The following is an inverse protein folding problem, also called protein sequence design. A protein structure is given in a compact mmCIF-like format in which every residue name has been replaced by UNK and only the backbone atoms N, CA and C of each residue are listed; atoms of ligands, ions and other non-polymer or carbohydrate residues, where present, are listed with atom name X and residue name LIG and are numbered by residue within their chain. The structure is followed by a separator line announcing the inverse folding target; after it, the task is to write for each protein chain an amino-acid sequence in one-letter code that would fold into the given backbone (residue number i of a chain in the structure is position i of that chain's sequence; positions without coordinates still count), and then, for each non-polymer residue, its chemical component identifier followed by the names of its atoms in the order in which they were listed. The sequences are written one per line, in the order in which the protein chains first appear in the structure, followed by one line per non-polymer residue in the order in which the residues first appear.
data_IF_793822277650
#
_entry.id   IF_793822277650
#
_cell.length_a   1.000
_cell.length_b   1.000
_cell.length_c   1.000
_cell.angle_alpha   90.00
_cell.angle_beta   90.00
_cell.angle_gamma   90.00
#
_symmetry.space_group_name_H-M   'P 1'
#
loop_
_entity.id
_entity.type
_entity.pdbx_description
1 polymer ?
#
# COMPACT_ATOMS: atom_id res chain seq x y z
N UNK A 1 -7.73 54.24 28.93
CA UNK A 1 -9.04 54.35 28.48
C UNK A 1 -9.65 53.18 28.47
N UNK A 2 -10.41 52.90 28.76
CA UNK A 2 -12.41 53.62 28.15
C UNK A 2 -12.14 52.50 26.84
N UNK A 3 -13.18 52.07 26.43
CA UNK A 3 -14.24 51.81 27.12
C UNK A 3 -14.69 50.18 26.76
N UNK A 4 -15.50 49.26 27.11
CA UNK A 4 -16.72 49.15 28.19
C UNK A 4 -18.31 49.13 27.61
N UNK A 5 -18.61 48.37 27.98
CA UNK A 5 -20.51 48.09 27.30
C UNK A 5 -20.30 46.56 26.44
N UNK A 6 -20.78 45.42 27.04
CA UNK A 6 -21.97 45.14 27.89
C UNK A 6 -23.77 45.37 27.24
N UNK A 7 -24.13 44.30 26.72
CA UNK A 7 -25.70 44.52 27.27
C UNK A 7 -26.17 42.79 27.71
N UNK A 8 -27.43 42.82 28.10
CA UNK A 8 -27.81 41.09 28.81
C UNK A 8 -29.66 41.23 28.52
N UNK A 9 -30.00 40.00 27.98
CA UNK A 9 -31.71 39.66 28.10
C UNK A 9 -31.72 38.19 27.99
N UNK A 10 -32.30 37.46 28.54
CA UNK A 10 -33.11 36.82 29.81
C UNK A 10 -34.19 37.32 29.32
N UNK A 11 -34.66 35.82 29.34
CA UNK A 11 -36.43 35.59 29.44
C UNK A 11 -37.27 35.66 28.62
N UNK A 12 -38.47 35.17 29.20
CA UNK A 12 -39.66 34.74 29.72
C UNK A 12 -40.74 33.60 29.31
N UNK A 13 -40.86 32.41 29.73
CA UNK A 13 -42.47 31.76 30.54
C UNK A 13 -43.09 30.56 29.25
N UNK A 14 -43.27 29.91 29.37
CA UNK A 14 -44.36 28.40 28.80
C UNK A 14 -46.08 29.28 28.58
N UNK A 15 -46.18 28.16 27.83
CA UNK A 15 -47.98 28.01 28.04
C UNK A 15 -48.08 26.17 28.44
N UNK A 16 -49.30 26.16 29.40
CA UNK A 16 -49.08 24.37 29.76
C UNK A 16 -50.94 24.36 29.64
N UNK A 17 -51.25 23.06 29.17
CA UNK A 17 -52.60 22.50 29.37
C UNK A 17 -52.44 21.24 30.05
N UNK A 18 -53.19 21.14 30.96
CA UNK A 18 -53.52 19.75 31.53
C UNK A 18 -54.80 19.18 30.64
N UNK A 19 -54.59 17.60 30.48
CA UNK A 19 -55.94 17.07 30.23
C UNK A 19 -55.96 15.78 31.08
N UNK A 20 -56.85 15.40 32.06
CA UNK A 20 -57.63 14.33 32.34
C UNK A 20 -58.66 13.54 31.50
N UNK A 21 -58.13 12.08 31.40
CA UNK A 21 -59.05 11.26 30.29
C UNK A 21 -58.44 9.67 31.26
N UNK A 22 -59.96 9.61 31.55
CA UNK A 22 -60.13 8.12 31.27
C UNK A 22 -59.34 6.82 31.62
N UNK A 23 -59.40 5.79 32.58
CA UNK A 23 -58.41 4.63 32.54
C UNK A 23 -59.24 3.99 31.53
N UNK A 24 -59.07 3.02 30.69
CA UNK A 24 -59.79 1.77 30.08
C UNK A 24 -58.66 0.35 30.12
N UNK A 25 -59.77 -0.90 29.94
CA UNK A 25 -59.01 -1.91 30.36
C UNK A 25 -58.54 -2.89 29.68
N UNK A 26 -57.20 -3.07 29.55
CA UNK A 26 -56.59 -4.52 29.09
C UNK A 26 -57.37 -5.53 28.04
N UNK A 27 -56.44 -5.12 27.06
CA UNK A 27 -56.10 -6.72 26.53
C UNK A 27 -55.37 -7.37 26.78
N UNK A 28 -54.68 -9.00 27.66
CA UNK A 28 -53.77 -9.73 27.73
C UNK A 28 -52.67 -9.83 26.63
N UNK A 29 -51.64 -9.43 26.36
CA UNK A 29 -50.46 -9.74 25.22
C UNK A 29 -50.53 -11.33 25.25
N UNK A 30 -49.98 -11.88 23.72
CA UNK A 30 -50.12 -13.19 23.83
C UNK A 30 -48.15 -13.07 24.44
N UNK A 31 -47.81 -14.59 24.84
CA UNK A 31 -46.09 -14.73 25.11
C UNK A 31 -45.50 -14.55 24.05
N UNK A 32 -44.44 -13.46 24.25
CA UNK A 32 -43.81 -13.19 23.78
C UNK A 32 -42.80 -14.36 23.39
N UNK A 33 -42.33 -15.35 22.67
CA UNK A 33 -41.52 -16.67 22.21
C UNK A 33 -40.38 -15.43 21.53
N UNK A 34 -39.04 -16.15 22.55
CA UNK A 34 -37.76 -15.32 22.67
C UNK A 34 -36.92 -16.23 21.20
N UNK A 35 -37.61 -15.05 20.00
CA UNK A 35 -36.94 -15.27 18.81
C UNK A 35 -35.18 -15.79 18.78
N UNK A 36 -34.74 -16.79 19.20
CA UNK A 36 -33.45 -16.92 19.00
C UNK A 36 -32.84 -16.85 17.19
N UNK A 37 -32.32 -15.60 17.50
CA UNK A 37 -31.41 -15.17 15.75
C UNK A 37 -30.48 -15.54 15.67
N UNK A 38 -30.44 -16.62 14.85
CA UNK A 38 -29.30 -17.31 14.16
C UNK A 38 -28.83 -16.82 13.71
N UNK A 39 -27.70 -15.80 14.06
CA UNK A 39 -27.06 -15.05 13.40
C UNK A 39 -26.03 -16.15 12.27
N UNK A 40 -26.37 -15.78 10.80
CA UNK A 40 -25.94 -17.12 9.72
C UNK A 40 -24.36 -17.05 10.21
N UNK A 41 -23.56 -17.98 9.86
CA UNK A 41 -22.11 -18.28 10.48
C UNK A 41 -21.64 -17.27 9.02
N UNK A 42 -20.43 -16.45 9.26
CA UNK A 42 -19.71 -15.99 8.47
C UNK A 42 -18.95 -16.65 7.56
N UNK A 43 -19.09 -17.23 6.86
CA UNK A 43 -18.85 -18.24 5.67
C UNK A 43 -17.16 -17.26 4.69
N UNK A 44 -15.99 -16.72 5.48
CA UNK A 44 -15.24 -16.55 5.28
C UNK A 44 -14.43 -17.18 3.63
N UNK A 45 -15.09 -17.12 2.89
CA UNK A 45 -14.30 -17.24 1.67
C UNK A 45 -12.53 -17.26 1.67
N UNK A 46 -11.63 -17.99 2.01
CA UNK A 46 -10.83 -18.50 1.51
C UNK A 46 -9.70 -17.82 0.22
N UNK A 47 -9.30 -16.72 0.17
CA UNK A 47 -8.65 -16.06 -0.63
C UNK A 47 -7.99 -17.15 -1.58
N UNK A 48 -8.36 -17.10 -2.85
CA UNK A 48 -6.92 -18.02 -3.64
C UNK A 48 -6.01 -17.32 -4.16
N UNK A 49 -5.68 -15.42 -3.59
CA UNK A 49 -4.58 -14.86 -4.23
C UNK A 49 -3.78 -14.72 -2.72
N UNK A 50 -2.59 -15.06 -2.86
CA UNK A 50 -1.43 -13.90 -2.04
C UNK A 50 -2.13 -12.72 -0.93
N UNK A 51 -2.19 -12.80 0.35
CA UNK A 51 -3.28 -11.69 0.99
C UNK A 51 -2.05 -10.87 1.35
N UNK A 52 -2.07 -9.68 1.51
CA UNK A 52 -1.45 -8.73 2.63
C UNK A 52 -1.25 -9.44 4.20
N UNK A 53 0.22 -9.54 4.87
CA UNK A 53 0.29 -9.76 5.59
C UNK A 53 0.20 -8.45 6.53
N UNK A 54 0.08 -8.61 8.10
CA UNK A 54 0.76 -7.53 8.79
C UNK A 54 2.16 -7.90 9.45
N UNK A 55 2.50 -6.74 9.53
CA UNK A 55 4.32 -6.17 9.22
C UNK A 55 4.67 -6.86 7.93
N UNK A 56 4.20 -6.71 6.81
CA UNK A 56 5.07 -7.38 6.05
C UNK A 56 5.03 -7.16 4.57
N UNK A 57 5.95 -6.31 4.10
CA UNK A 57 5.82 -5.77 2.72
C UNK A 57 5.61 -7.29 2.13
N UNK A 58 4.36 -7.13 0.78
CA UNK A 58 4.23 -8.11 -0.28
C UNK A 58 4.92 -7.95 -1.69
N UNK A 59 5.63 -8.71 -2.15
CA UNK A 59 5.99 -8.68 -3.66
C UNK A 59 6.10 -9.95 -4.33
N UNK A 60 5.61 -9.67 -5.94
CA UNK A 60 6.03 -10.38 -6.78
C UNK A 60 7.16 -10.45 -7.32
N UNK A 61 7.85 -11.30 -7.30
CA UNK A 61 9.45 -11.63 -7.62
C UNK A 61 9.56 -12.43 -9.38
N UNK A 62 9.29 -11.92 -10.47
CA UNK A 62 9.58 -13.19 -11.62
C UNK A 62 11.01 -13.45 -11.89
N UNK A 63 10.74 -14.69 -12.31
CA UNK A 63 12.01 -15.40 -12.27
C UNK A 63 13.49 -14.91 -13.04
N UNK A 64 12.79 -14.16 -13.99
CA UNK A 64 13.86 -13.08 -14.41
C UNK A 64 14.38 -12.25 -13.61
N UNK A 65 14.57 -11.83 -12.48
CA UNK A 65 15.15 -11.05 -11.47
C UNK A 65 16.06 -11.82 -10.90
N UNK A 66 15.43 -13.13 -10.71
CA UNK A 66 16.49 -13.81 -9.33
C UNK A 66 17.63 -15.23 -10.06
N UNK A 67 18.52 -14.18 -10.34
CA UNK A 67 19.58 -15.50 -11.71
C UNK A 67 20.87 -14.02 -10.96
N UNK A 68 21.66 -14.85 -9.37
CA UNK A 68 23.10 -14.21 -9.47
C UNK A 68 23.79 -13.03 -9.41
N UNK A 69 22.93 -12.36 -10.53
CA UNK A 69 23.89 -11.16 -10.70
C UNK A 69 23.60 -9.58 -10.13
N UNK A 70 22.82 -9.63 -9.57
CA UNK A 70 21.85 -8.52 -8.90
C UNK A 70 22.36 -8.78 -7.19
N UNK A 71 23.88 -7.51 -7.38
CA UNK A 71 24.35 -7.64 -6.39
C UNK A 71 23.82 -6.82 -4.99
N UNK A 72 23.96 -7.48 -3.79
CA UNK A 72 23.79 -7.10 -3.05
C UNK A 72 24.22 -5.71 -2.26
N UNK A 73 23.90 -4.44 -2.90
CA UNK A 73 24.69 -3.00 -2.83
C UNK A 73 23.50 -2.25 -1.62
N UNK A 74 22.57 -2.81 -1.70
CA UNK A 74 21.32 -1.81 -0.79
C UNK A 74 20.69 -2.60 0.77
N UNK A 75 21.83 -3.78 0.46
CA UNK A 75 21.48 -5.14 1.21
C UNK A 75 20.68 -6.55 1.02
N UNK A 76 20.13 -7.03 1.40
CA UNK A 76 19.93 -8.76 1.16
C UNK A 76 18.81 -8.98 2.57
N UNK A 77 17.65 -9.25 1.95
CA UNK A 77 16.55 -9.84 2.90
C UNK A 77 16.09 -11.14 2.02
N UNK A 78 15.90 -12.73 2.60
CA UNK A 78 15.49 -13.46 2.54
C UNK A 78 13.84 -13.07 2.77
N UNK A 79 12.70 -13.81 1.21
CA UNK A 79 11.67 -13.27 1.76
C UNK A 79 10.78 -14.96 2.18
N UNK A 80 9.49 -14.77 3.12
CA UNK A 80 9.19 -16.04 2.98
C UNK A 80 7.99 -16.11 2.11
N UNK A 81 7.78 -17.17 1.52
CA UNK A 81 7.30 -17.23 0.09
C UNK A 81 6.28 -17.36 0.22
N UNK A 82 4.65 -17.57 -0.31
CA UNK A 82 3.25 -17.44 -0.50
C UNK A 82 3.13 -18.92 -0.90
N UNK A 83 2.34 -19.60 -0.19
CA UNK A 83 2.20 -21.09 -0.40
C UNK A 83 0.98 -20.96 -1.55
N UNK A 84 0.62 -19.62 -2.07
CA UNK A 84 -0.47 -19.99 -3.35
C UNK A 84 -0.10 -19.46 -4.64
N UNK A 85 1.08 -18.92 -4.48
CA UNK A 85 2.06 -18.68 -5.75
C UNK A 85 3.26 -18.42 -5.57
N UNK A 86 4.29 -19.31 -5.81
CA UNK A 86 6.07 -19.73 -6.02
C UNK A 86 6.47 -18.13 -5.76
N UNK A 87 6.42 -17.35 -6.87
CA UNK A 87 7.18 -16.23 -7.32
C UNK A 87 6.86 -14.82 -5.97
N UNK A 88 5.80 -15.04 -5.41
CA UNK A 88 5.39 -13.84 -4.60
C UNK A 88 5.36 -14.05 -3.05
N UNK A 89 6.64 -13.61 -2.59
CA UNK A 89 7.30 -12.80 -0.80
C UNK A 89 7.05 -12.17 0.10
N UNK A 90 6.99 -12.21 1.09
CA UNK A 90 6.80 -11.74 2.09
C UNK A 90 8.05 -11.12 2.41
N UNK A 91 8.33 -9.78 2.95
CA UNK A 91 9.63 -9.53 3.56
C UNK A 91 9.40 -8.66 4.60
N UNK A 92 10.22 -9.05 6.01
CA UNK A 92 9.83 -8.48 7.34
C UNK A 92 10.56 -6.77 6.80
N UNK A 93 10.17 -5.33 7.01
CA UNK A 93 10.35 -4.16 7.25
C UNK A 93 11.35 -3.93 7.52
N UNK A 94 12.01 -2.76 7.04
CA UNK A 94 13.05 -2.06 7.93
C UNK A 94 12.39 -1.02 9.04
N UNK A 95 13.39 -0.78 9.86
CA UNK A 95 12.92 -0.11 11.24
C UNK A 95 12.69 1.03 11.22
N UNK A 96 13.01 1.72 10.08
CA UNK A 96 13.25 3.49 10.06
C UNK A 96 12.17 3.69 8.56
N UNK A 97 11.90 4.52 8.45
CA UNK A 97 11.04 5.50 7.21
C UNK A 97 11.90 5.64 6.06
N UNK A 98 13.15 6.29 6.71
CA UNK A 98 14.11 6.64 5.67
C UNK A 98 15.35 5.54 5.32
N UNK A 99 15.27 5.31 3.97
CA UNK A 99 16.52 4.63 3.49
C UNK A 99 17.45 5.02 3.82
N UNK A 100 18.65 4.31 4.13
CA UNK A 100 19.89 4.25 4.57
C UNK A 100 21.08 4.01 3.73
N UNK A 101 20.79 3.42 2.59
CA UNK A 101 21.40 2.83 1.74
C UNK A 101 21.59 1.12 1.95
N UNK A 102 21.10 0.47 3.29
CA UNK A 102 20.84 -0.45 3.31
C UNK A 102 19.30 -1.22 4.23
N UNK A 103 18.97 -2.23 4.29
CA UNK A 103 18.15 -2.96 4.70
C UNK A 103 17.00 -2.92 3.01
N UNK A 104 17.39 -2.65 1.88
CA UNK A 104 16.70 -3.39 0.93
C UNK A 104 16.63 -4.43 0.82
N UNK A 105 15.82 -5.32 0.23
CA UNK A 105 15.00 -6.90 -0.13
C UNK A 105 16.38 -7.22 -1.40
N UNK A 106 17.00 -6.15 -2.10
CA UNK A 106 18.28 -5.95 -2.67
C UNK A 106 18.11 -5.14 -3.76
N UNK A 107 18.80 -5.07 -4.42
CA UNK A 107 19.59 -4.08 -5.70
C UNK A 107 18.66 -4.64 -6.54
N UNK A 108 18.26 -4.57 -7.87
CA UNK A 108 17.69 -4.83 -9.16
C UNK A 108 18.64 -4.50 -10.24
N UNK A 109 19.20 -4.42 -11.36
CA UNK A 109 19.30 -3.71 -12.76
C UNK A 109 19.40 -4.74 -13.38
N UNK A 110 18.66 -4.82 -14.49
CA UNK A 110 18.28 -5.73 -15.43
C UNK A 110 19.39 -5.72 -16.89
N UNK A 111 19.92 -7.13 -17.41
CA UNK A 111 20.50 -6.90 -18.71
C UNK A 111 20.39 -5.75 -19.73
N UNK A 112 21.29 -5.09 -20.70
CA UNK A 112 21.23 -4.10 -21.51
C UNK A 112 19.71 -4.49 -22.45
N UNK A 113 19.34 -6.23 -22.66
CA UNK A 113 18.52 -6.33 -23.50
C UNK A 113 17.42 -6.80 -23.23
N UNK A 114 16.62 -6.59 -21.84
CA UNK A 114 15.88 -6.83 -20.85
C UNK A 114 15.49 -5.71 -20.04
N UNK A 115 14.85 -5.08 -20.62
CA UNK A 115 14.18 -3.71 -19.63
C UNK A 115 13.77 -3.83 -18.18
N UNK A 116 14.05 -3.55 -17.38
CA UNK A 116 13.56 -3.39 -16.00
C UNK A 116 12.04 -3.35 -15.62
N UNK A 117 11.23 -3.60 -15.47
CA UNK A 117 9.69 -3.09 -15.38
C UNK A 117 9.36 -3.60 -13.87
N UNK A 118 8.81 -2.08 -13.33
CA UNK A 118 7.85 -2.51 -11.59
C UNK A 118 6.67 -2.03 -11.61
N UNK A 119 5.80 -2.65 -10.99
CA UNK A 119 4.65 -2.47 -11.00
C UNK A 119 3.99 -1.61 -9.51
N UNK A 120 3.26 -1.08 -9.18
CA UNK A 120 2.47 -1.26 -8.08
C UNK A 120 0.76 -2.01 -7.83
N UNK A 121 -0.36 -1.73 -7.45
CA UNK A 121 -1.25 -3.07 -7.13
C UNK A 121 -2.18 -2.82 -8.84
N UNK A 122 -1.61 -1.81 -9.80
CA UNK A 122 -2.77 -1.57 -10.65
C UNK A 122 -1.78 -1.30 -12.27
N UNK A 123 -0.47 -0.75 -11.92
CA UNK A 123 0.57 -0.09 -12.93
C UNK A 123 1.83 -0.92 -13.25
N UNK A 124 2.00 -0.42 -14.20
CA UNK A 124 3.35 -1.18 -14.48
C UNK A 124 4.15 0.28 -15.70
N UNK A 125 5.56 0.17 -14.99
CA UNK A 125 6.31 0.98 -15.72
C UNK A 125 7.58 0.62 -15.47
N UNK A 126 8.26 0.84 -16.92
CA UNK A 126 9.23 0.16 -17.68
C UNK A 126 10.33 1.30 -17.53
N UNK A 127 11.52 0.56 -17.31
CA UNK A 127 12.85 1.58 -17.25
C UNK A 127 12.99 2.60 -18.71
N UNK A 128 13.23 3.71 -18.44
CA UNK A 128 13.64 4.85 -19.90
C UNK A 128 14.62 4.84 -20.66
N UNK A 129 15.77 4.29 -19.61
CA UNK A 129 17.56 4.36 -19.76
C UNK A 129 17.82 2.61 -19.11
N UNK A 130 19.02 2.34 -19.49
CA UNK A 130 19.53 1.13 -19.14
C UNK A 130 20.60 1.50 -18.16
N UNK A 131 21.13 2.39 -17.48
CA UNK A 131 21.06 2.93 -16.71
C UNK A 131 20.42 2.92 -14.92
N UNK A 132 19.15 2.88 -15.50
CA UNK A 132 18.09 2.77 -14.19
C UNK A 132 17.96 1.30 -13.50
N UNK A 133 18.20 1.38 -12.49
CA UNK A 133 18.26 0.34 -10.93
C UNK A 133 17.70 0.45 -9.95
N UNK A 134 16.98 -0.46 -9.68
CA UNK A 134 15.91 -0.17 -8.19
C UNK A 134 16.54 -0.73 -7.06
N UNK A 135 16.21 -0.35 -5.78
CA UNK A 135 16.39 -1.05 -4.61
C UNK A 135 15.03 -0.90 -4.15
N UNK A 136 14.60 -2.20 -4.07
CA UNK A 136 13.42 -2.18 -3.35
C UNK A 136 13.23 -1.95 -1.61
N UNK A 137 12.77 -1.30 -0.91
CA UNK A 137 13.09 -1.01 0.23
C UNK A 137 11.60 -1.41 1.13
N UNK A 138 12.04 -2.06 2.33
CA UNK A 138 10.57 -2.55 2.62
C UNK A 138 10.39 -1.76 4.09
N UNK A 139 8.76 -1.60 3.87
CA UNK A 139 8.67 -0.42 5.09
C UNK A 139 7.15 -0.75 5.37
N UNK A 140 6.83 -0.26 6.51
CA UNK A 140 5.41 -0.36 6.85
C UNK A 140 5.09 0.98 7.85
N UNK A 141 3.96 1.78 7.11
CA UNK A 141 3.60 3.10 7.87
C UNK A 141 2.15 2.80 8.83
N UNK A 142 2.21 1.28 8.58
CA UNK A 142 1.40 1.00 9.85
C UNK A 142 0.93 -0.63 9.76
N UNK A 143 1.16 -1.85 10.60
CA UNK A 143 0.93 -2.69 10.84
C UNK A 143 0.26 -3.22 9.61
N UNK A 144 -0.60 -2.79 9.04
CA UNK A 144 -1.38 -3.42 7.69
C UNK A 144 -1.18 -2.36 6.46
N UNK A 145 -0.64 -1.53 6.83
CA UNK A 145 0.25 -0.86 5.12
C UNK A 145 1.73 -1.16 5.42
N UNK A 146 2.08 -1.99 4.45
CA UNK A 146 3.14 -2.56 3.92
C UNK A 146 3.38 -2.31 3.01
N UNK A 147 4.50 -2.22 2.31
CA UNK A 147 5.18 -2.05 0.88
C UNK A 147 6.25 -2.67 0.56
N UNK A 148 6.90 -2.76 -0.31
CA UNK A 148 8.76 -1.89 -0.87
C UNK A 148 8.27 -0.86 -1.53
N UNK A 149 9.01 -0.03 -1.71
CA UNK A 149 9.24 1.55 -1.78
C UNK A 149 10.28 1.13 -3.12
N UNK A 150 9.68 2.02 -4.30
CA UNK A 150 10.86 1.64 -5.39
C UNK A 150 12.43 2.82 -5.03
N UNK A 151 13.66 2.63 -4.50
CA UNK A 151 14.83 4.03 -4.11
C UNK A 151 15.49 3.42 -5.81
N UNK A 152 15.21 4.61 -6.84
CA UNK A 152 15.62 4.29 -7.96
C UNK A 152 16.84 4.84 -7.95
N UNK A 153 17.54 4.55 -8.60
CA UNK A 153 19.16 5.27 -9.25
C UNK A 153 19.42 5.12 -10.47
N UNK A 154 19.57 6.06 -11.14
CA UNK A 154 20.37 6.35 -12.48
C UNK A 154 21.21 6.92 -12.71
N UNK A 155 21.65 7.90 -14.17
CA UNK A 155 22.75 8.25 -14.62
C UNK A 155 22.40 9.98 -14.65
N UNK A 156 21.14 9.69 -14.60
CA UNK A 156 20.32 11.79 -14.39
C UNK A 156 19.24 11.44 -13.97
N UNK A 157 19.13 12.33 -12.85
CA UNK A 157 17.75 12.14 -12.16
C UNK A 157 16.79 12.71 -12.73
N UNK A 158 16.42 12.54 -14.04
CA UNK A 158 15.13 12.94 -15.20
C UNK A 158 15.18 11.30 -15.64
N UNK A 159 15.83 10.54 -16.15
CA UNK A 159 15.72 9.30 -15.96
C UNK A 159 15.06 8.30 -14.68
N UNK A 160 14.34 6.75 -15.08
CA UNK A 160 13.85 6.36 -14.16
C UNK A 160 12.48 5.19 -14.35
N UNK A 161 11.73 5.46 -14.30
CA UNK A 161 10.25 4.35 -14.79
C UNK A 161 9.23 5.50 -15.18
N UNK A 162 8.76 5.11 -16.90
CA UNK A 162 7.86 5.61 -16.99
C UNK A 162 6.69 4.53 -17.73
N UNK A 163 5.60 4.94 -17.99
CA UNK A 163 4.31 4.27 -18.96
C UNK A 163 5.08 3.49 -20.33
N UNK A 164 3.54 3.25 -21.05
CA UNK A 164 4.03 2.67 -22.51
C UNK A 164 4.44 4.12 -23.21
N UNK A 165 4.47 4.93 -23.15
CA UNK A 165 4.88 6.17 -24.25
C UNK A 165 6.77 6.51 -23.58
N UNK A 166 6.75 5.88 -22.46
CA UNK A 166 8.18 6.44 -22.19
C UNK A 166 8.67 7.56 -21.80
N UNK A 167 7.62 8.54 -21.14
CA UNK A 167 7.66 9.71 -20.32
C UNK A 167 8.04 8.98 -18.54
N UNK A 168 8.92 9.69 -18.46
CA UNK A 168 9.56 9.32 -16.71
C UNK A 168 8.31 9.81 -15.84
N UNK A 169 8.08 9.00 -15.36
CA UNK A 169 6.44 8.57 -13.62
C UNK A 169 7.31 8.80 -12.45
N UNK A 170 8.14 8.21 -12.68
CA UNK A 170 9.07 7.43 -11.32
C UNK A 170 9.93 8.04 -11.61
N UNK A 171 11.25 9.10 -10.36
CA UNK A 171 12.45 8.79 -11.02
C UNK A 171 13.33 9.32 -9.55
N UNK A 172 14.60 9.31 -9.75
CA UNK A 172 15.49 9.72 -8.46
C UNK A 172 15.29 11.51 -7.81
N UNK A 173 14.65 12.38 -8.59
CA UNK A 173 14.20 14.05 -8.77
C UNK A 173 13.76 13.94 -7.60
N UNK A 174 14.19 15.30 -6.33
CA UNK A 174 13.30 15.29 -5.15
C UNK A 174 13.07 13.74 -4.74
N UNK A 175 14.14 12.78 -4.63
CA UNK A 175 13.77 11.81 -3.41
C UNK A 175 14.95 12.40 -2.34
N UNK A 176 15.95 12.96 -2.36
CA UNK A 176 16.92 13.37 -1.67
C UNK A 176 16.53 15.43 -0.99
N UNK A 177 17.13 14.81 0.32
CA UNK A 177 17.29 16.41 0.79
C UNK A 177 18.26 17.22 0.43
N UNK A 178 18.26 18.64 0.92
CA UNK A 178 19.42 19.21 0.81
C UNK A 178 21.25 19.03 1.26
N UNK A 179 20.61 17.97 1.46
CA UNK A 179 22.29 17.40 2.79
C UNK A 179 22.71 15.81 1.85
N UNK A 180 21.82 15.33 1.31
CA UNK A 180 21.72 13.83 0.62
C UNK A 180 21.49 12.74 0.87
N UNK A 181 20.33 13.32 2.30
CA UNK A 181 19.75 11.83 2.78
C UNK A 181 18.73 11.37 1.91
N UNK A 182 17.93 10.29 1.93
CA UNK A 182 16.98 9.79 1.04
C UNK A 182 15.85 10.51 2.07
N UNK A 183 14.82 11.14 1.39
CA UNK A 183 13.53 11.82 2.27
C UNK A 183 13.14 10.44 2.59
N UNK A 184 11.86 10.44 3.52
CA UNK A 184 11.44 8.84 4.30
C UNK A 184 9.85 8.56 3.07
N UNK A 185 10.01 7.28 2.87
CA UNK A 185 9.49 6.40 1.73
C UNK A 185 8.30 6.66 1.56
N UNK A 186 7.49 6.68 2.70
CA UNK A 186 5.94 7.70 2.90
C UNK A 186 6.02 9.26 2.82
N UNK A 187 6.82 9.71 2.23
CA UNK A 187 6.54 11.43 1.34
C UNK A 187 5.87 11.30 0.00
N UNK A 188 5.42 9.72 -0.59
CA UNK A 188 4.66 9.96 -1.59
C UNK A 188 6.00 10.43 -2.82
N UNK A 189 7.01 10.13 -2.60
CA UNK A 189 7.78 10.91 -3.81
C UNK A 189 8.45 9.07 -4.47
N UNK A 190 8.05 7.95 -3.58
CA UNK A 190 8.62 6.47 -4.06
C UNK A 190 7.13 5.67 -3.92
N UNK A 191 7.56 5.30 -5.34
CA UNK A 191 6.11 4.22 -5.82
C UNK A 191 6.49 3.31 -4.73
N UNK A 192 5.51 2.54 -4.68
CA UNK A 192 5.01 1.08 -4.27
C UNK A 192 5.34 0.11 -4.92
N UNK A 193 6.08 -0.71 -4.83
CA UNK A 193 5.82 -1.64 -5.73
C UNK A 193 5.17 -3.31 -5.29
N UNK A 194 4.21 -3.67 -6.32
CA UNK A 194 3.79 -4.98 -5.62
C UNK A 194 4.56 -6.11 -6.34
N UNK A 195 5.31 -5.90 -7.65
CA UNK A 195 5.50 -6.91 -8.66
C UNK A 195 6.88 -6.00 -9.63
N UNK A 196 8.10 -6.95 -9.83
CA UNK A 196 9.50 -6.72 -10.84
C UNK A 196 9.55 -8.13 -11.23
N UNK A 197 10.14 -7.71 -12.87
CA UNK A 197 10.52 -8.65 -13.56
C UNK A 197 11.91 -7.67 -14.36
N UNK A 198 12.18 -8.38 -15.39
CA UNK A 198 13.53 -7.98 -16.68
C UNK A 198 12.63 -8.41 -17.65
N UNK A 199 12.77 -7.67 -18.63
CA UNK A 199 12.14 -8.01 -20.32
C UNK A 199 11.02 -7.64 -20.27
N UNK A 200 9.78 -8.45 -20.01
CA UNK A 200 8.58 -8.00 -20.35
C UNK A 200 7.95 -7.60 -18.91
N UNK A 201 7.62 -6.54 -20.06
CA UNK A 201 6.36 -5.28 -19.13
C UNK A 201 4.74 -4.97 -19.78
N UNK A 202 3.62 -5.44 -19.20
CA UNK A 202 3.30 -5.75 -17.90
C UNK A 202 4.38 -6.69 -17.49
N UNK A 203 4.57 -6.50 -15.76
CA UNK A 203 4.82 -8.21 -15.52
C UNK A 203 3.75 -9.32 -15.28
N UNK A 204 4.13 -10.21 -15.80
CA UNK A 204 3.58 -11.12 -16.52
C UNK A 204 3.13 -12.28 -15.34
N UNK A 205 2.49 -12.49 -14.63
CA UNK A 205 1.84 -13.25 -13.73
C UNK A 205 1.70 -14.56 -13.56
N UNK A 206 2.90 -15.36 -12.90
CA UNK A 206 2.65 -16.75 -13.47
C UNK A 206 1.14 -17.38 -13.25
N UNK A 207 0.24 -17.33 -12.65
CA UNK A 207 -1.59 -17.01 -11.88
C UNK A 207 -2.05 -16.14 -11.48
N UNK A 208 -3.40 -16.24 -11.65
CA UNK A 208 -4.13 -14.81 -10.69
C UNK A 208 -3.87 -14.72 -9.11
N UNK A 209 -3.25 -15.98 -8.79
CA UNK A 209 -3.56 -16.17 -7.40
C UNK A 209 -2.11 -15.60 -6.70
N UNK A 210 -1.09 -14.56 -7.72
CA UNK A 210 0.01 -14.12 -7.36
C UNK A 210 -0.20 -12.66 -7.15
N UNK A 211 -1.14 -12.03 -7.23
CA UNK A 211 -1.80 -10.65 -6.96
C UNK A 211 -2.99 -10.31 -6.86
N UNK A 212 -4.02 -9.41 -6.44
CA UNK A 212 -5.38 -9.61 -6.17
C UNK A 212 -5.74 -8.64 -7.91
N UNK A 213 -5.10 -7.85 -8.82
CA UNK A 213 -5.25 -7.76 -9.80
C UNK A 213 -3.83 -7.96 -10.66
N UNK A 214 -4.27 -8.42 -11.87
CA UNK A 214 -3.09 -8.17 -12.71
C UNK A 214 -3.30 -7.02 -13.45
N UNK A 215 -1.58 -6.66 -13.29
CA UNK A 215 -1.38 -5.11 -13.26
C UNK A 215 -1.22 -4.43 -15.02
N UNK A 216 -1.86 -3.56 -15.33
CA UNK A 216 -1.02 -3.06 -16.60
C UNK A 216 -0.14 -1.64 -16.98
N UNK A 217 -0.15 -1.76 -18.17
CA UNK A 217 1.13 -0.40 -18.78
C UNK A 217 -0.06 0.79 -18.14
N UNK A 218 1.06 1.30 -17.31
CA UNK A 218 0.68 3.42 -17.50
C UNK A 218 0.50 3.30 -18.80
#
# INVERSE_FOLDING_TARGET
MLHKGYFFVIYFITLSSTAYGCMSSKPTDPPVVPTTTITPPTTTTASDTCQNQDNKAMVYMDPSVSAAANAAIAGSKTGTPCDKCANTQYFDPATNDVFAGTDAINTYQCPDAQPLCICDETECYKETDVSVSVSLYPYCASASDCAAYAILSAQADTMGVGGADGTPVWTPDGTVDANFNFLPVSSGKFMKVSAISCGTCPVSLTDPSCLPITPTMA
#
